data_IF_156055766892
#
_entry.id   IF_156055766892
#
_cell.length_a   1.000
_cell.length_b   1.000
_cell.length_c   1.000
_cell.angle_alpha   90.00
_cell.angle_beta   90.00
_cell.angle_gamma   90.00
#
_symmetry.space_group_name_H-M   'P 1'
#
loop_
_entity.id
_entity.type
_entity.pdbx_description
1 polymer ?
#
# COMPACT_ATOMS: atom_id res chain seq x y z
N UNK A 1 -1.56 13.87 17.94
CA UNK A 1 0.15 14.86 17.84
C UNK A 1 -0.03 14.37 16.12
N UNK A 2 0.72 15.15 15.45
CA UNK A 2 0.45 15.22 14.00
C UNK A 2 2.09 14.19 13.69
N UNK A 3 2.21 13.24 13.00
CA UNK A 3 3.33 12.11 13.13
C UNK A 3 3.64 12.65 11.61
N UNK A 4 2.68 12.63 10.67
CA UNK A 4 3.40 12.96 8.93
C UNK A 4 2.45 14.05 8.55
N UNK A 5 2.94 14.63 8.03
CA UNK A 5 1.98 15.68 6.42
C UNK A 5 2.10 15.09 5.07
N UNK A 6 0.05 14.89 5.35
CA UNK A 6 -0.07 13.99 4.27
C UNK A 6 -0.30 14.69 2.88
N UNK A 7 0.44 14.88 1.85
CA UNK A 7 0.35 15.60 0.77
C UNK A 7 -0.53 15.01 -0.60
N UNK A 8 -0.98 14.05 -0.17
CA UNK A 8 -1.77 13.29 -1.03
C UNK A 8 -2.14 11.83 -0.25
N UNK A 9 -3.32 11.19 -1.39
CA UNK A 9 -4.22 10.22 -1.38
C UNK A 9 -4.19 9.53 -3.04
N UNK A 10 -3.71 9.06 -3.47
CA UNK A 10 -3.90 8.77 -4.60
C UNK A 10 -4.57 7.25 -4.87
N UNK A 11 -5.24 6.82 -5.40
CA UNK A 11 -6.15 6.04 -6.05
C UNK A 11 -5.65 4.78 -6.74
N UNK A 12 -4.55 3.73 -6.86
CA UNK A 12 -4.03 2.97 -7.28
C UNK A 12 -5.52 1.90 -8.43
N UNK A 13 -5.15 1.43 -9.60
CA UNK A 13 -6.36 0.45 -9.81
C UNK A 13 -6.65 -0.70 -9.42
N UNK A 14 -7.68 -1.71 -9.05
CA UNK A 14 -7.04 -2.99 -9.06
C UNK A 14 -8.63 -3.70 -9.65
N UNK A 15 -8.59 -5.09 -9.43
CA UNK A 15 -9.50 -5.80 -9.99
C UNK A 15 -10.12 -6.56 -9.10
N UNK A 16 -11.32 -7.13 -8.97
CA UNK A 16 -11.42 -8.19 -8.09
C UNK A 16 -12.96 -8.72 -8.70
N UNK A 17 -12.45 -9.96 -9.00
CA UNK A 17 -13.98 -10.72 -10.04
C UNK A 17 -15.01 -10.54 -9.34
N UNK A 18 -15.24 -10.52 -7.54
CA UNK A 18 -16.50 -10.54 -7.30
C UNK A 18 -17.23 -9.18 -7.17
N UNK A 19 -16.49 -8.02 -7.10
CA UNK A 19 -16.91 -6.83 -6.70
C UNK A 19 -16.63 -5.70 -8.09
N UNK A 20 -15.77 -5.84 -8.68
CA UNK A 20 -15.69 -5.11 -10.51
C UNK A 20 -15.57 -5.80 -11.16
N UNK A 21 -16.50 -5.26 -12.29
CA UNK A 21 -16.53 -5.62 -13.47
C UNK A 21 -15.13 -5.34 -14.11
N UNK A 22 -14.72 -3.89 -13.86
CA UNK A 22 -13.44 -3.41 -14.99
C UNK A 22 -12.73 -2.87 -14.05
N UNK A 23 -11.35 -3.15 -14.07
CA UNK A 23 -10.36 -1.94 -13.36
C UNK A 23 -10.86 -0.91 -12.92
N UNK A 24 -11.15 0.41 -14.62
CA UNK A 24 -11.97 1.50 -14.11
C UNK A 24 -13.08 2.32 -12.85
N UNK A 25 -14.00 1.18 -12.76
CA UNK A 25 -14.94 0.87 -11.53
C UNK A 25 -13.96 0.74 -10.41
N UNK A 26 -12.78 0.43 -10.36
CA UNK A 26 -12.44 0.39 -8.74
C UNK A 26 -11.50 1.46 -8.85
N UNK A 27 -11.25 2.26 -9.60
CA UNK A 27 -10.58 4.17 -9.21
C UNK A 27 -11.92 4.97 -8.59
N UNK A 28 -13.39 4.30 -9.30
CA UNK A 28 -14.66 5.11 -8.41
C UNK A 28 -14.74 4.44 -6.77
N UNK A 29 -14.81 3.19 -7.17
CA UNK A 29 -15.10 2.73 -5.67
C UNK A 29 -14.51 2.39 -4.88
N UNK A 30 -12.36 2.87 -4.70
CA UNK A 30 -11.52 3.68 -4.00
C UNK A 30 -12.01 4.72 -3.61
N UNK A 31 -11.91 5.52 -4.40
CA UNK A 31 -12.07 7.27 -3.88
C UNK A 31 -13.57 7.56 -3.34
N UNK A 32 -14.40 6.56 -3.62
CA UNK A 32 -15.82 6.66 -2.90
C UNK A 32 -15.60 6.28 -1.48
N UNK A 33 -15.12 5.05 -1.17
CA UNK A 33 -14.24 4.62 -0.21
C UNK A 33 -13.39 5.47 0.79
N UNK A 34 -12.39 6.15 0.39
CA UNK A 34 -11.38 7.29 0.79
C UNK A 34 -12.64 8.41 1.10
N UNK A 35 -13.41 8.73 0.12
CA UNK A 35 -14.02 10.27 0.79
C UNK A 35 -15.14 9.64 1.81
N UNK A 36 -15.72 8.80 1.96
CA UNK A 36 -16.73 8.00 3.14
C UNK A 36 -15.88 7.82 4.30
N UNK A 37 -14.39 6.94 4.41
CA UNK A 37 -13.34 7.59 5.61
C UNK A 37 -13.63 8.80 6.30
N UNK A 38 -12.77 9.97 5.11
CA UNK A 38 -12.58 11.57 5.29
C UNK A 38 -13.93 12.19 5.94
N UNK A 39 -15.24 11.70 5.54
CA UNK A 39 -16.49 11.77 6.27
C UNK A 39 -16.34 11.24 7.85
N UNK A 40 -16.19 10.07 7.83
CA UNK A 40 -16.30 9.61 9.78
C UNK A 40 -14.98 10.26 10.25
N UNK A 41 -13.78 10.88 9.85
CA UNK A 41 -12.85 11.51 10.30
C UNK A 41 -13.40 13.26 10.76
N UNK A 42 -14.47 13.29 10.11
CA UNK A 42 -14.91 14.93 10.30
C UNK A 42 -13.88 15.79 8.99
N UNK A 43 -13.24 15.16 7.95
CA UNK A 43 -12.12 15.68 7.46
C UNK A 43 -13.14 16.24 6.26
N UNK A 44 -13.59 17.71 6.19
CA UNK A 44 -14.44 18.14 5.01
C UNK A 44 -13.15 18.23 3.78
N UNK A 45 -12.03 18.80 3.81
CA UNK A 45 -11.27 18.79 2.46
C UNK A 45 -10.87 17.32 1.76
N UNK A 46 -11.48 17.32 0.93
CA UNK A 46 -11.26 15.87 -0.15
C UNK A 46 -9.89 16.29 -1.42
N UNK A 47 -9.97 17.52 -1.13
CA UNK A 47 -8.42 18.11 -2.35
C UNK A 47 -7.22 17.10 -2.24
N UNK A 48 -7.13 16.30 -1.51
CA UNK A 48 -5.79 15.56 -1.04
C UNK A 48 -5.83 14.22 -2.08
N UNK A 49 -7.36 13.62 -2.33
CA UNK A 49 -7.40 12.32 -2.89
C UNK A 49 -7.70 12.51 -4.53
N UNK A 50 -7.04 11.34 -5.09
CA UNK A 50 -6.18 11.77 -6.38
C UNK A 50 -7.01 10.69 -7.30
N UNK A 51 -7.73 10.69 -8.39
CA UNK A 51 -7.98 9.26 -9.19
C UNK A 51 -6.64 8.97 -9.87
N UNK A 52 -6.64 7.56 -9.68
CA UNK A 52 -5.37 7.26 -10.71
C UNK A 52 -5.49 7.02 -12.03
N UNK A 53 -4.67 5.93 -12.23
CA UNK A 53 -4.93 5.14 -13.89
C UNK A 53 -6.24 4.55 -13.97
N UNK A 54 -6.43 4.28 -14.97
CA UNK A 54 -7.89 3.32 -14.80
C UNK A 54 -7.98 1.97 -15.81
N UNK A 55 -6.63 1.90 -15.83
CA UNK A 55 -6.20 -0.18 -16.08
C UNK A 55 -4.47 0.04 -15.96
N UNK A 56 -3.95 -1.16 -16.28
CA UNK A 56 -3.00 -1.04 -15.94
C UNK A 56 -1.54 -1.35 -16.83
N UNK A 57 -0.40 -0.86 -16.51
CA UNK A 57 0.53 -0.83 -17.77
C UNK A 57 0.75 -1.62 -18.50
N UNK A 58 0.37 -2.91 -17.74
CA UNK A 58 0.58 -4.68 -18.06
C UNK A 58 -0.32 -4.56 -19.57
N UNK A 59 -1.58 -3.67 -19.50
CA UNK A 59 -2.51 -3.69 -20.84
C UNK A 59 -2.35 -2.16 -21.79
N UNK A 60 -1.25 -1.63 -21.72
CA UNK A 60 -0.69 -0.84 -22.65
C UNK A 60 -1.41 0.47 -21.80
N UNK A 61 -2.01 0.82 -21.08
CA UNK A 61 -2.04 2.28 -20.14
C UNK A 61 -0.89 2.79 -20.10
N UNK A 62 -0.92 3.99 -20.61
CA UNK A 62 0.48 5.16 -20.54
C UNK A 62 -0.03 6.43 -20.47
N UNK A 63 -1.34 6.92 -19.95
CA UNK A 63 -2.07 7.99 -20.05
C UNK A 63 -1.59 9.17 -18.41
N UNK A 64 -1.51 10.09 -18.84
CA UNK A 64 -1.42 11.15 -17.58
C UNK A 64 -2.60 11.30 -16.92
N UNK A 65 -2.83 11.23 -15.66
CA UNK A 65 -3.43 11.42 -14.66
C UNK A 65 -3.94 12.58 -13.21
N UNK A 66 -4.69 12.69 -12.23
CA UNK A 66 -4.38 13.56 -11.51
C UNK A 66 -3.69 12.76 -10.51
N UNK A 67 -3.60 11.76 -10.15
CA UNK A 67 -2.56 10.47 -9.08
C UNK A 67 -1.51 10.98 -9.62
N UNK A 68 -1.16 10.77 -10.77
CA UNK A 68 0.34 10.86 -11.51
C UNK A 68 0.86 12.17 -11.63
N UNK A 69 0.03 12.91 -11.91
CA UNK A 69 0.65 14.47 -12.14
C UNK A 69 0.83 15.02 -10.28
N UNK A 70 0.29 14.63 -9.57
CA UNK A 70 0.51 14.93 -8.10
C UNK A 70 1.61 14.39 -7.43
N UNK A 71 1.72 12.92 -7.57
CA UNK A 71 3.10 12.25 -7.59
C UNK A 71 4.35 13.01 -8.14
N UNK A 72 4.43 13.59 -9.19
CA UNK A 72 5.66 14.45 -9.87
C UNK A 72 5.55 15.21 -9.43
N UNK A 73 4.44 16.48 -8.92
CA UNK A 73 4.27 17.97 -8.37
C UNK A 73 4.93 17.75 -7.18
N UNK A 74 4.58 16.96 -6.14
CA UNK A 74 4.76 16.60 -4.84
C UNK A 74 6.55 16.53 -4.89
N UNK A 75 6.58 15.04 -5.49
CA UNK A 75 8.51 14.69 -5.76
C UNK A 75 9.27 15.94 -6.02
N UNK A 76 8.79 16.86 -7.00
CA UNK A 76 9.55 17.98 -7.62
C UNK A 76 9.56 19.34 -6.65
N UNK A 77 8.79 19.61 -5.25
CA UNK A 77 8.46 20.75 -4.70
C UNK A 77 9.37 20.26 -3.39
N UNK A 78 9.59 18.29 -2.93
CA UNK A 78 10.22 18.32 -1.89
C UNK A 78 11.65 17.16 -2.12
N UNK A 79 12.64 18.09 -1.05
CA UNK A 79 13.57 17.06 -1.48
C UNK A 79 13.93 15.61 -0.78
N UNK A 80 12.49 14.86 -0.25
CA UNK A 80 12.18 13.41 0.09
C UNK A 80 10.84 13.61 0.02
N UNK A 81 10.31 12.73 -0.81
CA UNK A 81 9.62 12.54 -0.56
C UNK A 81 8.83 10.71 -0.27
N UNK A 82 7.91 10.55 0.82
CA UNK A 82 7.59 8.92 1.12
C UNK A 82 6.43 8.63 0.30
N UNK A 83 6.68 7.61 -0.51
CA UNK A 83 5.10 6.99 -1.08
C UNK A 83 4.71 5.58 -0.50
N UNK A 84 3.97 5.27 0.47
CA UNK A 84 3.32 4.46 1.24
C UNK A 84 2.49 4.17 0.17
N UNK A 85 3.26 2.18 -0.71
CA UNK A 85 1.78 1.86 -1.67
C UNK A 85 1.75 0.65 -0.80
N UNK A 86 -0.25 0.67 -0.74
CA UNK A 86 -0.72 -0.60 -0.39
C UNK A 86 -1.83 -1.15 -1.50
N UNK A 87 -1.39 -0.75 -2.88
CA UNK A 87 -2.05 -1.42 -4.08
C UNK A 87 -0.77 -1.61 -5.16
N UNK A 88 -1.03 -1.79 -6.26
CA UNK A 88 -0.23 -2.27 -7.18
C UNK A 88 0.12 -0.54 -7.48
N UNK A 89 1.50 -0.78 -8.34
CA UNK A 89 2.99 -0.19 -8.65
C UNK A 89 2.44 0.99 -10.01
N UNK A 90 1.30 1.01 -10.66
CA UNK A 90 0.84 1.59 -11.83
C UNK A 90 1.10 2.79 -11.86
N UNK A 91 0.59 3.81 -10.51
CA UNK A 91 1.16 4.69 -10.46
C UNK A 91 2.24 5.83 -10.36
N UNK A 92 2.89 4.87 -9.80
CA UNK A 92 4.41 4.65 -9.04
C UNK A 92 5.20 4.69 -10.53
N UNK A 93 4.85 4.12 -11.18
CA UNK A 93 5.85 3.46 -12.28
C UNK A 93 5.32 4.59 -13.27
N UNK A 94 4.41 4.99 -13.79
CA UNK A 94 3.62 6.22 -14.68
C UNK A 94 4.84 7.07 -14.25
N UNK A 95 4.59 7.87 -13.13
CA UNK A 95 5.33 9.26 -12.41
C UNK A 95 6.78 8.77 -12.81
N UNK A 96 7.17 7.59 -12.61
CA UNK A 96 8.86 7.70 -12.67
C UNK A 96 9.32 7.46 -14.25
N UNK A 97 8.36 6.74 -15.20
CA UNK A 97 8.50 7.04 -16.60
C UNK A 97 8.06 8.31 -17.10
N UNK A 98 7.14 9.07 -16.68
CA UNK A 98 7.13 10.57 -17.21
C UNK A 98 7.99 11.49 -16.72
N UNK A 99 8.63 11.51 -15.45
CA UNK A 99 9.66 12.26 -14.65
C UNK A 99 10.54 11.34 -13.62
N UNK A 100 11.80 10.39 -14.93
CA UNK A 100 12.57 10.19 -14.33
C UNK A 100 13.33 10.62 -13.33
N UNK A 101 13.35 11.99 -13.12
CA UNK A 101 14.39 12.85 -12.28
C UNK A 101 13.85 12.81 -10.96
N UNK A 102 12.63 12.16 -10.42
CA UNK A 102 12.35 12.02 -9.26
C UNK A 102 12.59 11.07 -8.85
N UNK A 103 13.68 10.26 -9.41
CA UNK A 103 13.84 8.58 -9.00
C UNK A 103 14.51 8.56 -7.05
N UNK A 104 15.83 9.68 -7.44
CA UNK A 104 16.46 10.17 -6.30
C UNK A 104 15.62 11.32 -5.09
N UNK A 105 14.50 11.78 -5.44
CA UNK A 105 13.56 12.50 -4.49
C UNK A 105 12.50 11.62 -3.75
N UNK A 106 12.16 10.09 -4.21
CA UNK A 106 11.31 9.56 -4.07
C UNK A 106 11.67 8.27 -2.84
N UNK A 107 10.68 7.97 -1.76
CA UNK A 107 11.31 6.69 -1.61
C UNK A 107 9.88 5.56 -1.59
N UNK A 108 9.92 4.82 -1.60
CA UNK A 108 8.68 3.87 -1.87
C UNK A 108 8.92 2.80 -1.07
N UNK A 109 7.51 2.54 -0.18
CA UNK A 109 7.36 1.79 0.79
C UNK A 109 6.34 0.63 0.39
N UNK A 110 6.65 -0.56 -0.19
CA UNK A 110 5.54 -1.35 -0.51
C UNK A 110 5.30 -2.70 -0.41
N UNK A 111 3.83 -2.90 -0.43
CA UNK A 111 3.20 -3.73 0.33
C UNK A 111 3.03 -4.64 -0.50
N UNK A 112 3.97 -5.67 -0.99
CA UNK A 112 4.07 -6.32 -1.97
C UNK A 112 5.14 -7.56 -1.96
N UNK A 113 4.74 -8.41 -3.35
CA UNK A 113 5.59 -10.19 -3.49
C UNK A 113 5.15 -10.63 -2.10
N UNK A 114 5.58 -11.98 -2.66
CA UNK A 114 5.09 -12.77 -1.08
C UNK A 114 6.55 -13.01 -0.69
N UNK A 115 7.16 -14.22 -1.52
CA UNK A 115 8.70 -15.45 -1.20
C UNK A 115 10.30 -14.33 -2.11
N UNK A 116 11.17 -13.90 -1.69
CA UNK A 116 12.04 -13.97 -1.91
C UNK A 116 12.74 -15.06 -3.33
N UNK A 117 12.10 -16.74 -2.80
CA UNK A 117 12.24 -17.97 -3.66
C UNK A 117 10.72 -18.29 -3.85
N UNK A 118 10.52 -18.45 -5.01
CA UNK A 118 9.05 -19.12 -5.76
C UNK A 118 8.22 -18.22 -6.08
N UNK A 119 6.73 -18.41 -6.90
CA UNK A 119 6.06 -17.98 -7.85
C UNK A 119 6.03 -15.93 -6.98
N UNK A 120 5.64 -15.04 -7.02
CA UNK A 120 5.17 -14.11 -6.32
C UNK A 120 3.48 -14.12 -7.04
N UNK A 121 2.69 -14.27 -6.10
CA UNK A 121 1.49 -14.39 -6.41
C UNK A 121 0.39 -13.63 -5.85
N UNK A 122 1.01 -12.87 -5.09
CA UNK A 122 0.10 -11.58 -3.79
C UNK A 122 -0.57 -10.52 -4.74
N UNK A 123 -1.41 -10.56 -4.25
CA UNK A 123 -2.67 -9.34 -5.32
C UNK A 123 -2.08 -8.03 -6.22
N UNK A 124 -1.46 -7.21 -4.67
CA UNK A 124 -0.78 -6.28 -5.51
C UNK A 124 0.47 -6.23 -6.53
N UNK A 125 1.09 -7.29 -6.49
CA UNK A 125 2.35 -7.45 -7.38
C UNK A 125 1.46 -8.34 -8.75
N UNK A 126 0.35 -9.05 -8.51
CA UNK A 126 -0.01 -9.33 -10.06
C UNK A 126 -0.96 -8.60 -10.46
N UNK A 127 -1.46 -7.42 -10.07
CA UNK A 127 -2.45 -6.82 -10.66
C UNK A 127 -1.82 -6.06 -11.75
N UNK A 128 -0.19 -5.64 -11.50
CA UNK A 128 0.49 -4.93 -12.70
C UNK A 128 2.39 -5.45 -12.80
N UNK A 129 2.36 -6.49 -12.84
CA UNK A 129 3.69 -7.35 -13.19
C UNK A 129 4.98 -6.13 -13.74
N UNK A 130 3.87 -4.95 -15.37
CA UNK A 130 5.05 -4.36 -15.84
C UNK A 130 5.20 -2.97 -14.60
N UNK A 131 4.44 -2.77 -14.37
CA UNK A 131 4.98 -1.54 -13.22
C UNK A 131 5.39 -1.50 -12.28
N UNK A 132 5.72 -2.98 -11.58
CA UNK A 132 6.74 -3.50 -11.08
C UNK A 132 7.82 -3.89 -11.39
N UNK A 133 8.14 -3.82 -12.80
CA UNK A 133 9.46 -4.02 -13.30
C UNK A 133 10.39 -2.84 -13.83
N UNK A 134 9.00 -1.84 -13.97
CA UNK A 134 9.47 -0.35 -13.82
C UNK A 134 10.16 0.06 -13.01
N UNK A 135 9.43 -0.38 -11.57
CA UNK A 135 9.78 0.44 -10.43
C UNK A 135 11.40 -0.39 -10.24
N UNK A 136 11.19 -1.88 -10.41
CA UNK A 136 12.39 -2.33 -9.81
C UNK A 136 13.82 -1.63 -11.07
N UNK A 137 13.26 -1.83 -12.12
CA UNK A 137 14.70 -1.35 -13.10
C UNK A 137 14.95 0.35 -12.77
N UNK A 138 13.75 1.52 -11.97
CA UNK A 138 14.52 2.79 -11.82
C UNK A 138 15.29 3.11 -11.12
N UNK A 139 15.67 2.11 -10.10
CA UNK A 139 16.68 1.90 -8.94
C UNK A 139 16.49 3.05 -8.39
N UNK A 140 14.53 3.95 -7.78
CA UNK A 140 13.61 4.00 -6.81
C UNK A 140 14.48 3.26 -5.26
N UNK A 141 14.52 4.27 -4.24
CA UNK A 141 14.93 3.14 -2.84
C UNK A 141 13.48 2.92 -2.81
N UNK A 142 13.17 1.63 -2.80
CA UNK A 142 12.60 0.82 -2.52
C UNK A 142 12.43 -0.22 -0.88
N UNK A 143 11.46 -0.28 -0.09
CA UNK A 143 11.24 -1.16 0.54
C UNK A 143 10.18 -1.70 0.75
N UNK A 144 10.46 -3.61 0.38
CA UNK A 144 9.18 -4.23 0.03
C UNK A 144 8.83 -4.90 1.48
N UNK A 145 7.54 -4.42 1.56
CA UNK A 145 6.97 -5.43 3.20
C UNK A 145 6.22 -6.63 2.07
N UNK A 146 6.54 -7.82 2.24
CA UNK A 146 6.09 -9.20 1.89
C UNK A 146 4.70 -9.51 2.54
N UNK A 147 3.64 -9.67 1.17
CA UNK A 147 2.43 -10.35 2.08
C UNK A 147 2.48 -11.44 3.03
N UNK A 148 2.84 -12.43 2.15
CA UNK A 148 3.06 -13.61 2.78
C UNK A 148 4.48 -14.01 2.61
N UNK A 149 5.35 -14.61 3.68
CA UNK A 149 4.43 -14.88 5.20
C UNK A 149 4.42 -13.89 6.37
N UNK A 150 5.47 -12.29 5.93
CA UNK A 150 5.39 -11.23 6.88
C UNK A 150 4.60 -10.54 7.13
N UNK A 151 3.89 -9.80 6.39
CA UNK A 151 2.65 -9.35 7.04
C UNK A 151 1.37 -10.15 7.43
N UNK A 152 1.49 -10.99 6.92
CA UNK A 152 -0.08 -12.10 6.98
C UNK A 152 0.24 -12.33 8.86
N UNK A 153 1.47 -12.12 9.11
CA UNK A 153 0.95 -12.17 11.11
C UNK A 153 0.54 -10.87 11.66
N UNK A 154 -0.24 -9.77 10.81
CA UNK A 154 -0.69 -9.07 11.74
C UNK A 154 -2.55 -9.31 10.98
N UNK A 155 -2.84 -10.89 11.97
CA UNK A 155 -3.67 -11.66 11.86
C UNK A 155 -4.93 -10.87 12.95
N UNK A 156 -6.07 -10.69 12.81
CA UNK A 156 -6.40 -10.02 13.60
C UNK A 156 -8.69 -10.89 13.33
N UNK A 157 -9.53 -10.75 14.75
CA UNK A 157 -10.57 -11.51 14.41
C UNK A 157 -11.65 -10.37 14.31
N UNK A 158 -12.72 -10.91 13.95
CA UNK A 158 -13.98 -10.07 14.61
C UNK A 158 -13.75 -9.69 15.95
N UNK A 159 -13.86 -10.34 16.89
CA UNK A 159 -14.03 -10.17 18.00
C UNK A 159 -12.76 -9.55 18.51
N UNK A 160 -11.42 -9.94 18.30
CA UNK A 160 -10.82 -8.60 18.94
C UNK A 160 -11.15 -7.29 18.72
N UNK A 161 -11.17 -7.26 17.08
CA UNK A 161 -11.94 -5.79 16.45
C UNK A 161 -13.07 -5.33 17.42
N UNK A 162 -13.87 -5.57 17.84
CA UNK A 162 -15.41 -5.36 18.16
C UNK A 162 -14.48 -5.39 20.00
N UNK A 163 -14.11 -5.98 20.97
CA UNK A 163 -13.33 -5.79 21.88
C UNK A 163 -12.61 -4.49 21.96
N UNK A 164 -12.26 -4.19 21.26
CA UNK A 164 -11.18 -2.78 21.13
C UNK A 164 -11.78 -1.55 20.65
N UNK A 165 -12.52 -1.99 19.68
CA UNK A 165 -13.13 -0.42 18.65
C UNK A 165 -14.18 -0.38 18.61
N UNK A 166 -15.29 -1.74 19.18
CA UNK A 166 -16.71 -1.15 19.15
C UNK A 166 -17.02 0.08 19.89
N UNK A 167 -17.99 1.13 19.00
CA UNK A 167 -18.58 1.62 20.12
C UNK A 167 -17.50 3.02 20.81
N UNK A 168 -16.28 2.68 20.54
CA UNK A 168 -15.38 4.33 20.74
C UNK A 168 -15.46 5.28 19.46
N UNK A 169 -16.13 4.97 18.65
CA UNK A 169 -16.30 6.18 17.70
C UNK A 169 -17.20 6.00 16.41
N UNK A 170 -17.52 6.80 15.53
CA UNK A 170 -17.94 6.26 14.04
C UNK A 170 -17.23 5.49 13.33
N UNK A 171 -15.82 5.84 13.16
CA UNK A 171 -14.64 5.43 11.99
C UNK A 171 -14.49 3.63 12.90
N UNK A 172 -14.39 3.89 14.10
CA UNK A 172 -14.31 2.43 14.70
C UNK A 172 -15.25 1.18 14.26
N UNK A 173 -16.74 1.76 14.69
CA UNK A 173 -17.69 1.14 14.54
C UNK A 173 -17.50 0.69 12.80
N UNK A 174 -17.59 1.45 11.69
CA UNK A 174 -17.55 1.31 10.58
C UNK A 174 -16.62 0.36 10.40
N UNK A 175 -15.24 0.40 10.48
CA UNK A 175 -14.22 -0.42 10.69
C UNK A 175 -14.59 -2.12 11.15
N UNK A 176 -14.96 -2.11 11.86
CA UNK A 176 -15.62 -3.18 12.90
C UNK A 176 -17.05 -4.01 11.60
N UNK A 177 -17.76 -3.03 11.37
CA UNK A 177 -18.74 -3.15 9.91
C UNK A 177 -18.11 -4.03 8.72
N UNK A 178 -16.89 -3.56 8.21
CA UNK A 178 -16.33 -3.63 7.03
C UNK A 178 -15.62 -5.38 7.26
N UNK A 179 -14.99 -5.16 8.68
CA UNK A 179 -14.19 -6.42 8.55
C UNK A 179 -15.27 -7.49 8.92
N UNK A 180 -16.23 -7.41 9.28
CA UNK A 180 -17.12 -8.40 9.65
C UNK A 180 -17.46 -8.58 8.59
N UNK A 181 -17.78 -8.09 6.93
CA UNK A 181 -18.34 -8.39 5.72
C UNK A 181 -17.43 -8.92 4.89
N UNK A 182 -16.19 -8.20 5.45
CA UNK A 182 -14.91 -8.89 4.62
C UNK A 182 -14.26 -10.07 4.95
N UNK A 183 -14.17 -10.56 5.78
CA UNK A 183 -13.95 -11.97 6.93
C UNK A 183 -14.93 -13.21 6.52
N UNK A 184 -14.02 -14.20 6.32
CA UNK A 184 -14.52 -15.64 5.97
C UNK A 184 -14.15 -16.56 7.19
N UNK A 185 -14.85 -17.42 6.86
CA UNK A 185 -14.81 -18.84 7.55
C UNK A 185 -15.91 -18.53 9.37
N UNK A 186 -15.75 -19.38 9.70
CA UNK A 186 -16.24 -19.78 11.66
C UNK A 186 -15.82 -18.76 12.50
N UNK A 187 -14.22 -18.53 12.56
CA UNK A 187 -13.27 -17.74 12.76
C UNK A 187 -13.10 -15.97 12.62
N UNK A 188 -13.97 -15.76 11.67
CA UNK A 188 -13.71 -14.34 11.22
C UNK A 188 -12.18 -13.89 11.08
N UNK A 189 -11.61 -14.64 10.96
CA UNK A 189 -10.03 -13.84 11.20
C UNK A 189 -9.60 -13.76 9.85
N UNK A 190 -9.09 -12.63 9.76
CA UNK A 190 -8.34 -11.67 8.77
C UNK A 190 -7.18 -10.68 8.58
N UNK A 191 -6.01 -10.68 7.89
CA UNK A 191 -4.89 -10.11 8.30
C UNK A 191 -5.24 -8.85 7.76
N UNK A 192 -4.56 -8.02 8.35
CA UNK A 192 -4.88 -6.55 7.93
C UNK A 192 -3.55 -5.91 7.64
N UNK A 193 -3.04 -6.68 6.43
CA UNK A 193 -1.83 -6.32 5.82
C UNK A 193 -1.31 -4.99 5.74
N UNK A 194 -2.29 -4.17 5.40
CA UNK A 194 -2.07 -2.65 4.64
C UNK A 194 -1.21 -1.64 6.11
N UNK A 195 -1.42 -2.08 7.17
CA UNK A 195 -1.22 -0.92 8.08
C UNK A 195 0.32 -0.93 8.47
N UNK A 196 0.64 -2.68 7.56
CA UNK A 196 2.09 -2.59 7.96
C UNK A 196 3.10 -1.52 7.35
N UNK A 197 2.63 -0.61 5.92
CA UNK A 197 3.46 0.67 5.77
C UNK A 197 3.25 1.73 6.05
N UNK A 198 2.20 1.45 7.16
CA UNK A 198 1.98 2.91 7.73
C UNK A 198 2.87 2.80 8.95
N UNK A 199 2.78 1.70 9.80
CA UNK A 199 3.94 1.46 10.85
C UNK A 199 5.04 1.12 10.79
N UNK A 200 5.88 0.53 9.46
CA UNK A 200 7.56 0.83 9.18
C UNK A 200 7.49 2.10 9.46
N UNK A 201 6.85 3.05 8.61
CA UNK A 201 7.28 4.28 8.84
C UNK A 201 6.82 5.39 10.13
N UNK A 202 5.78 4.81 11.31
CA UNK A 202 5.84 5.75 12.58
C UNK A 202 6.88 4.72 13.46
N UNK A 203 7.55 3.23 13.11
CA UNK A 203 8.30 2.61 14.35
C UNK A 203 9.44 1.91 13.48
N UNK A 204 10.31 2.03 12.66
CA UNK A 204 11.23 0.84 12.24
C UNK A 204 11.85 0.01 13.18
N UNK A 205 11.41 0.19 14.29
CA UNK A 205 12.41 -0.74 15.45
C UNK A 205 11.31 -2.45 15.30
N UNK A 206 10.23 -1.85 14.91
CA UNK A 206 9.21 -3.01 14.96
C UNK A 206 9.10 -3.95 13.74
N UNK A 207 10.43 -3.94 12.81
CA UNK A 207 10.69 -4.44 11.73
C UNK A 207 12.18 -4.85 11.47
N UNK A 208 12.47 -6.07 11.29
CA UNK A 208 13.47 -6.24 10.52
C UNK A 208 13.88 -6.45 9.20
N UNK A 209 15.24 -5.80 8.18
CA UNK A 209 15.12 -5.88 6.88
C UNK A 209 16.28 -6.44 7.07
N UNK A 210 16.44 -6.78 5.85
CA UNK A 210 17.70 -7.01 4.97
C UNK A 210 17.84 -6.36 3.68
N UNK A 211 19.17 -5.99 3.13
CA UNK A 211 19.45 -5.39 1.72
C UNK A 211 19.63 -6.63 1.19
N UNK A 212 18.83 -6.47 -0.21
CA UNK A 212 19.14 -7.38 -1.03
C UNK A 212 18.89 -6.72 -2.67
N UNK A 213 20.01 -7.55 -3.42
CA UNK A 213 20.05 -6.74 -4.98
C UNK A 213 18.52 -6.87 -5.77
N UNK A 214 18.42 -6.06 -6.19
CA UNK A 214 16.94 -5.61 -6.50
C UNK A 214 16.85 -6.96 -7.91
N UNK A 215 16.00 -7.57 -7.66
CA UNK A 215 15.75 -8.90 -8.68
C UNK A 215 15.14 -8.24 -9.90
N UNK A 216 15.41 -9.14 -10.69
CA UNK A 216 14.61 -9.33 -11.86
C UNK A 216 13.55 -10.24 -11.64
N UNK A 217 12.51 -9.85 -12.85
CA UNK A 217 11.09 -11.14 -12.54
C UNK A 217 11.25 -11.95 -13.98
N UNK A 218 11.04 -12.95 -13.53
CA UNK A 218 10.74 -14.39 -14.47
C UNK A 218 9.42 -13.85 -15.26
N UNK A 219 9.36 -14.95 -16.38
CA UNK A 219 8.15 -14.87 -16.90
C UNK A 219 6.77 -15.60 -15.61
N UNK A 220 7.39 -16.35 -14.86
CA UNK A 220 6.76 -16.99 -13.71
C UNK A 220 6.49 -16.69 -12.81
N UNK A 221 7.24 -15.15 -12.79
CA UNK A 221 6.53 -14.36 -11.81
C UNK A 221 7.62 -14.48 -10.36
N UNK A 222 8.91 -15.22 -10.89
CA UNK A 222 10.16 -15.57 -9.82
C UNK A 222 10.83 -14.50 -9.55
N UNK A 223 11.85 -14.47 -9.06
CA UNK A 223 12.89 -13.28 -8.94
C UNK A 223 13.64 -13.97 -9.09
N UNK A 224 14.75 -13.64 -10.16
CA UNK A 224 16.21 -13.75 -10.26
C UNK A 224 17.10 -13.22 -9.60
N UNK A 225 18.15 -13.38 -8.86
CA UNK A 225 18.98 -12.11 -8.31
C UNK A 225 20.02 -12.40 -9.30
N UNK A 226 20.90 -11.00 -9.93
CA UNK A 226 22.20 -11.03 -10.78
C UNK A 226 22.75 -9.86 -9.80
N UNK A 227 24.33 -10.04 -10.36
CA UNK A 227 25.18 -9.61 -9.88
C UNK A 227 24.91 -7.79 -10.63
N UNK A 228 25.35 -6.86 -9.55
CA UNK A 228 26.08 -5.40 -10.10
C UNK A 228 24.32 -4.63 -9.91
N UNK A 229 23.18 -4.97 -9.62
CA UNK A 229 22.07 -4.40 -9.31
C UNK A 229 22.30 -3.69 -8.04
N UNK A 230 21.25 -2.70 -7.96
CA UNK A 230 21.47 -1.47 -6.99
C UNK A 230 20.65 -2.57 -5.73
N UNK A 231 21.26 -1.89 -4.38
CA UNK A 231 19.92 -2.64 -3.47
C UNK A 231 18.44 -2.02 -2.98
N UNK A 232 17.81 -2.90 -2.89
CA UNK A 232 16.34 -2.46 -2.21
C UNK A 232 16.40 -3.32 -0.56
N UNK A 233 15.52 -2.47 0.33
CA UNK A 233 14.87 -3.63 1.93
C UNK A 233 13.55 -4.43 1.34
N UNK A 234 14.14 -5.17 1.86
CA UNK A 234 13.35 -6.40 2.44
C UNK A 234 12.95 -6.49 4.00
N UNK A 235 11.67 -6.70 3.99
CA UNK A 235 11.69 -6.94 5.49
C UNK A 235 11.21 -8.15 5.48
N UNK A 236 11.60 -9.07 6.75
CA UNK A 236 11.85 -10.08 6.56
C UNK A 236 11.21 -10.66 8.30
N UNK A 237 10.86 -10.00 9.10
CA UNK A 237 10.29 -10.04 10.24
C UNK A 237 9.22 -8.85 10.68
N UNK A 238 8.34 -8.49 11.62
CA UNK A 238 7.54 -7.25 12.32
C UNK A 238 7.35 -7.93 13.41
N UNK A 239 7.16 -7.20 14.37
CA UNK A 239 6.47 -7.30 15.64
C UNK A 239 5.14 -6.80 15.78
N UNK A 240 3.85 -7.72 15.29
CA UNK A 240 2.91 -7.60 15.53
C UNK A 240 1.79 -6.67 16.56
N UNK A 241 2.45 -7.17 17.99
CA UNK A 241 1.57 -7.03 19.23
C UNK A 241 2.15 -5.47 19.31
N UNK A 242 3.35 -5.01 18.95
CA UNK A 242 3.46 -3.08 19.47
C UNK A 242 2.60 -2.69 17.72
N UNK A 243 2.03 -3.33 17.11
CA UNK A 243 1.57 -2.68 15.59
C UNK A 243 0.81 -2.51 15.79
N UNK A 244 -0.40 -3.69 16.40
CA UNK A 244 -2.03 -3.62 16.84
C UNK A 244 -2.13 -2.85 18.44
N UNK A 245 -0.91 -2.47 19.07
CA UNK A 245 -0.88 -1.51 20.14
C UNK A 245 -0.94 -0.48 19.79
N UNK A 246 -0.37 0.12 19.09
CA UNK A 246 -0.43 1.19 18.20
C UNK A 246 -1.49 1.55 17.37
N UNK A 247 -2.04 0.71 16.74
CA UNK A 247 -3.22 0.85 15.88
C UNK A 247 -4.39 1.38 16.81
N UNK A 248 -4.55 0.38 17.99
CA UNK A 248 -5.76 0.76 18.64
C UNK A 248 -5.52 2.43 19.77
N UNK A 249 -4.74 2.15 20.12
CA UNK A 249 -4.14 3.65 20.77
C UNK A 249 -4.57 4.46 20.11
N UNK A 250 -4.59 4.25 18.68
CA UNK A 250 -4.56 5.83 17.87
C UNK A 250 -6.23 6.09 17.29
N UNK A 251 -6.91 4.79 17.22
CA UNK A 251 -8.35 4.59 16.70
C UNK A 251 -8.97 5.27 17.68
N UNK A 252 -8.66 4.93 18.97
CA UNK A 252 -9.30 4.98 20.35
C UNK A 252 -9.07 6.41 21.08
N UNK A 253 -8.37 7.29 20.49
CA UNK A 253 -7.98 8.34 20.86
C UNK A 253 -9.06 9.49 20.85
N UNK A 254 -9.11 10.53 21.87
CA UNK A 254 -9.99 11.29 22.09
C UNK A 254 -9.57 12.67 20.75
N UNK A 255 -8.58 12.37 19.80
CA UNK A 255 -7.91 13.51 18.92
C UNK A 255 -8.06 12.84 17.73
N UNK A 256 -9.19 11.90 16.88
CA UNK A 256 -9.35 11.56 15.59
C UNK A 256 -11.05 12.36 15.25
#
# INVERSE_FOLDING_TARGET
>A
QKIFNIEAITIAPFKHSKWQKTVSESIDASYNEACKIFDLLDLKDKSLIYKGSRDYLKNGYNEKNPAINKIIEIANKNNKTYILAIGCLTNIALALKYNPEIVDKIEVIWLGSNFLFGPNKDFNFAQDIEAVKVVFESKVRLTILPCSPITSNLMTSIYELESELKGKNKLCDYLCYRFYNRSHGPTKRWPLWDISVIAYMINKNWFNTIDISCPLINNDNTFKFTKNRHNIKFVNYLNANEIFKDLFEKLTSDNI
#
